data_IF_297754004001
#
_entry.id   IF_297754004001
#
_cell.length_a   1.000
_cell.length_b   1.000
_cell.length_c   1.000
_cell.angle_alpha   90.00
_cell.angle_beta   90.00
_cell.angle_gamma   90.00
#
_symmetry.space_group_name_H-M   'P 1'
#
loop_
_entity.id
_entity.type
_entity.pdbx_description
1 polymer ?
#
# COMPACT_ATOMS: atom_id res chain seq x y z
N UNK A 1 10.02 2.42 5.91
CA UNK A 1 11.06 3.46 5.59
C UNK A 1 12.26 3.64 6.69
N UNK A 2 11.98 3.36 8.35
CA UNK A 2 12.84 3.16 9.78
C UNK A 2 14.00 2.20 9.46
N UNK A 3 13.10 0.98 8.76
CA UNK A 3 13.77 -0.56 8.85
C UNK A 3 14.36 -0.66 7.91
N UNK A 4 14.55 0.29 7.07
CA UNK A 4 15.62 0.09 5.81
C UNK A 4 16.80 0.78 6.03
N UNK A 5 16.30 2.32 6.72
CA UNK A 5 17.52 3.28 7.15
C UNK A 5 18.66 2.45 7.77
N UNK A 6 17.82 1.84 8.80
CA UNK A 6 18.65 1.28 9.86
C UNK A 6 19.83 0.04 9.33
N UNK A 7 18.96 -0.52 7.96
CA UNK A 7 20.03 -1.23 7.42
C UNK A 7 20.81 -0.85 6.38
N UNK A 8 20.88 0.54 6.46
CA UNK A 8 22.30 1.09 5.70
C UNK A 8 21.70 1.40 4.24
N UNK A 9 20.63 1.09 3.79
CA UNK A 9 19.79 1.71 3.18
C UNK A 9 19.76 3.19 2.27
N UNK A 10 20.11 3.57 1.45
CA UNK A 10 19.53 5.73 1.01
C UNK A 10 18.21 5.03 0.69
N UNK A 11 17.02 5.58 1.64
CA UNK A 11 15.59 5.49 0.90
C UNK A 11 14.89 7.56 0.65
N UNK A 12 14.37 7.21 -0.39
CA UNK A 12 13.57 7.95 -0.52
C UNK A 12 12.14 7.71 -0.03
N UNK A 13 11.28 8.19 0.84
CA UNK A 13 9.81 7.98 1.19
C UNK A 13 9.07 9.02 0.29
N UNK A 14 8.47 8.45 -0.29
CA UNK A 14 7.15 9.10 -0.96
C UNK A 14 5.49 9.33 -0.61
N UNK A 15 5.37 10.38 -0.07
CA UNK A 15 4.19 10.95 1.00
C UNK A 15 2.96 11.20 -0.04
N UNK A 16 1.76 11.41 0.31
CA UNK A 16 0.65 12.32 -0.52
C UNK A 16 0.60 13.47 -0.19
N UNK A 17 1.07 14.59 -0.84
CA UNK A 17 0.81 16.10 -0.59
C UNK A 17 -0.49 16.56 0.11
N UNK A 18 -0.45 16.68 1.03
CA UNK A 18 -2.13 17.83 1.81
C UNK A 18 -1.36 18.44 2.37
N UNK A 19 -2.54 19.62 2.27
CA UNK A 19 -2.39 20.96 2.58
C UNK A 19 -2.11 20.87 4.16
N UNK A 20 -1.95 20.41 5.04
CA UNK A 20 -1.66 20.08 6.53
C UNK A 20 0.02 19.79 6.82
N UNK A 21 0.51 19.97 5.70
CA UNK A 21 2.19 19.50 5.54
C UNK A 21 2.23 18.19 6.59
N UNK A 22 1.95 17.40 6.54
CA UNK A 22 1.98 15.59 7.19
C UNK A 22 2.14 14.86 6.36
N UNK A 23 3.10 14.05 7.04
CA UNK A 23 3.86 12.91 6.36
C UNK A 23 3.34 11.81 6.99
N UNK A 24 2.11 11.99 7.36
CA UNK A 24 1.48 10.96 8.23
C UNK A 24 2.70 10.06 9.44
N UNK A 25 2.90 8.68 9.63
CA UNK A 25 3.43 8.06 10.64
C UNK A 25 5.00 8.93 10.67
N UNK A 26 5.60 9.23 9.12
CA UNK A 26 6.56 9.49 9.51
C UNK A 26 7.03 10.83 10.33
N UNK A 27 6.32 11.48 10.41
CA UNK A 27 6.10 12.77 11.48
C UNK A 27 6.59 12.39 12.99
N UNK A 28 6.04 11.26 12.99
CA UNK A 28 6.97 10.65 14.75
C UNK A 28 7.82 9.76 14.51
N UNK A 29 8.47 10.04 13.38
CA UNK A 29 10.11 9.05 13.86
C UNK A 29 11.06 9.25 14.41
N UNK A 30 11.86 8.89 14.56
CA UNK A 30 12.97 9.01 15.53
C UNK A 30 13.85 10.51 14.55
N UNK A 31 14.25 11.81 14.90
CA UNK A 31 14.54 12.75 14.77
C UNK A 31 16.00 12.80 14.16
N UNK A 32 16.81 12.27 14.76
CA UNK A 32 18.06 11.57 13.76
C UNK A 32 17.77 10.60 12.96
N UNK A 33 16.70 9.26 12.91
CA UNK A 33 16.72 8.87 11.52
C UNK A 33 15.76 9.74 10.77
N UNK A 34 15.19 10.85 10.63
CA UNK A 34 14.51 11.74 9.92
C UNK A 34 15.71 12.06 8.72
N UNK A 35 16.63 12.54 9.35
CA UNK A 35 18.00 13.19 8.78
C UNK A 35 18.96 12.02 8.43
N UNK A 36 18.71 11.01 7.87
CA UNK A 36 19.01 9.75 6.81
C UNK A 36 18.29 9.19 6.02
N UNK A 37 17.39 10.09 5.64
CA UNK A 37 16.14 10.01 4.48
C UNK A 37 15.72 10.70 3.79
N UNK A 38 15.48 10.86 2.42
CA UNK A 38 14.61 12.33 1.68
C UNK A 38 12.93 11.71 1.90
N UNK A 39 12.30 12.78 2.57
CA UNK A 39 10.87 13.03 2.01
C UNK A 39 10.76 13.71 0.52
N UNK A 40 9.93 13.30 -0.23
CA UNK A 40 9.01 13.63 -1.46
C UNK A 40 8.18 13.86 -1.42
N UNK A 41 7.27 14.43 -1.40
CA UNK A 41 5.70 15.00 -1.19
C UNK A 41 5.08 14.94 -2.89
N UNK A 42 4.09 13.97 -3.08
CA UNK A 42 3.42 13.95 -4.30
C UNK A 42 2.28 13.47 -4.45
N UNK A 43 1.70 12.77 -5.80
CA UNK A 43 0.74 12.01 -5.59
C UNK A 43 0.67 11.07 -6.49
N UNK A 44 0.55 9.77 -6.16
CA UNK A 44 0.59 8.62 -6.71
C UNK A 44 0.06 8.65 -7.95
N UNK A 45 -1.12 9.45 -8.43
CA UNK A 45 -1.83 9.40 -9.54
C UNK A 45 -1.14 10.50 -10.74
N UNK A 46 -0.18 10.87 -10.29
CA UNK A 46 0.78 11.90 -11.04
C UNK A 46 2.04 11.49 -11.32
N UNK A 47 2.00 11.04 -12.73
CA UNK A 47 3.11 10.22 -13.78
C UNK A 47 4.40 11.00 -13.23
N UNK A 48 4.38 12.24 -13.56
CA UNK A 48 5.19 13.12 -12.94
C UNK A 48 6.13 13.45 -11.25
N UNK A 49 5.00 13.49 -10.61
CA UNK A 49 5.58 12.88 -8.88
C UNK A 49 6.24 11.60 -8.52
N UNK A 50 5.74 10.45 -9.78
CA UNK A 50 5.99 9.08 -9.26
C UNK A 50 7.94 9.14 -9.94
N UNK A 51 7.84 9.55 -11.31
CA UNK A 51 9.03 9.86 -12.08
C UNK A 51 10.26 10.64 -11.11
N UNK A 52 9.68 12.14 -10.82
CA UNK A 52 10.76 12.93 -10.14
C UNK A 52 10.64 11.85 -8.48
N UNK A 53 10.16 11.15 -8.10
CA UNK A 53 10.11 10.75 -6.55
C UNK A 53 11.42 9.51 -7.16
N UNK A 54 10.99 8.59 -7.94
CA UNK A 54 11.76 7.15 -8.57
C UNK A 54 13.07 7.40 -8.89
N UNK A 55 13.76 9.19 -9.44
CA UNK A 55 14.81 9.34 -10.44
C UNK A 55 16.02 9.00 -9.18
N UNK A 56 17.22 8.08 -9.76
CA UNK A 56 18.27 7.34 -9.29
C UNK A 56 17.94 6.29 -8.07
N UNK A 57 16.96 5.71 -7.77
CA UNK A 57 16.38 4.80 -6.81
C UNK A 57 16.30 3.12 -7.90
N UNK A 58 17.26 2.55 -7.06
CA UNK A 58 17.25 0.87 -7.64
C UNK A 58 15.99 -0.02 -7.36
N UNK A 59 15.19 0.46 -6.27
CA UNK A 59 13.99 -0.26 -6.21
C UNK A 59 12.88 0.12 -6.04
N UNK A 60 11.89 -0.04 -6.16
CA UNK A 60 10.94 1.03 -5.98
C UNK A 60 9.60 -0.41 -4.94
N UNK A 61 9.27 -0.22 -3.65
CA UNK A 61 8.13 -0.55 -2.95
C UNK A 61 7.34 0.29 -2.81
N UNK A 62 5.97 -0.11 -3.56
CA UNK A 62 4.49 0.57 -3.82
C UNK A 62 3.90 0.20 -2.82
N UNK A 63 3.44 1.01 -1.91
CA UNK A 63 2.90 0.97 -0.51
C UNK A 63 1.47 1.82 -0.79
N UNK A 64 1.37 2.50 -1.94
CA UNK A 64 0.98 3.56 -1.63
C UNK A 64 -0.57 3.04 -2.28
N UNK A 65 -1.54 3.08 -1.72
CA UNK A 65 -3.10 2.53 -1.96
C UNK A 65 -4.07 3.19 -0.99
N UNK A 66 -5.44 3.39 -1.67
CA UNK A 66 -6.58 3.16 -0.87
C UNK A 66 -6.86 2.05 -0.49
N UNK A 67 -7.04 1.59 0.99
CA UNK A 67 -7.84 0.46 1.28
C UNK A 67 -8.56 0.18 2.32
N UNK A 68 -9.49 1.51 2.56
CA UNK A 68 -10.52 0.72 3.05
C UNK A 68 -11.92 0.73 2.25
N UNK A 69 -12.44 -0.54 2.88
CA UNK A 69 -13.62 -1.49 1.99
C UNK A 69 -14.55 -0.58 2.09
N UNK A 70 -15.17 -0.26 3.49
CA UNK A 70 -16.45 0.74 3.53
C UNK A 70 -16.14 1.72 2.41
N UNK A 71 -15.35 2.54 2.44
CA UNK A 71 -14.80 3.98 1.74
C UNK A 71 -15.05 3.78 0.26
N UNK A 72 -15.03 2.35 -0.36
CA UNK A 72 -14.57 1.84 -1.39
C UNK A 72 -15.77 1.72 -2.56
N UNK A 73 -17.06 1.49 -1.23
CA UNK A 73 -18.42 1.31 -1.87
C UNK A 73 -19.19 2.68 -2.41
N UNK A 74 -18.83 4.12 -1.45
CA UNK A 74 -18.76 5.52 -2.06
C UNK A 74 -17.93 6.61 -2.87
N UNK A 75 -16.76 5.47 -2.99
CA UNK A 75 -15.83 6.49 -3.56
C UNK A 75 -14.68 5.56 -4.62
N UNK A 76 -15.73 4.64 -4.80
CA UNK A 76 -14.64 3.23 -6.39
C UNK A 76 -13.95 3.89 -7.48
N UNK A 77 -13.93 5.20 -8.05
CA UNK A 77 -13.10 5.74 -9.35
C UNK A 77 -11.95 6.13 -8.30
N UNK A 78 -11.89 6.56 -6.76
CA UNK A 78 -11.02 6.89 -6.49
C UNK A 78 -9.84 5.77 -6.48
N UNK A 79 -10.56 4.55 -6.05
CA UNK A 79 -10.07 2.99 -5.88
C UNK A 79 -9.23 2.82 -7.23
N UNK A 80 -9.72 3.16 -8.52
CA UNK A 80 -8.92 2.92 -9.59
C UNK A 80 -8.31 3.85 -9.95
N UNK A 81 -8.46 5.30 -9.51
CA UNK A 81 -7.27 6.06 -10.42
C UNK A 81 -5.91 5.99 -9.20
N UNK A 82 -6.32 5.53 -7.98
CA UNK A 82 -5.24 5.45 -6.81
C UNK A 82 -4.13 3.77 -6.80
N UNK A 83 -5.35 2.84 -6.93
CA UNK A 83 -4.62 1.78 -6.79
C UNK A 83 -4.22 1.39 -8.29
N UNK A 84 -4.78 1.41 -9.44
CA UNK A 84 -5.06 0.92 -10.66
C UNK A 84 -3.60 2.04 -11.70
N UNK A 85 -4.16 3.23 -11.59
CA UNK A 85 -3.47 4.34 -12.58
C UNK A 85 -2.49 4.42 -11.65
N UNK A 86 -2.01 4.77 -10.01
CA UNK A 86 -0.94 4.57 -9.44
C UNK A 86 0.00 3.55 -9.52
N UNK A 87 -0.46 2.64 -9.59
CA UNK A 87 0.47 1.16 -10.05
C UNK A 87 0.93 1.20 -11.26
N UNK A 88 0.29 1.54 -12.00
CA UNK A 88 0.56 2.31 -13.58
C UNK A 88 1.67 2.90 -14.03
N UNK A 89 1.66 3.93 -13.17
CA UNK A 89 2.59 4.88 -13.22
C UNK A 89 4.19 4.15 -12.23
N UNK A 90 4.03 3.98 -11.17
CA UNK A 90 4.93 3.09 -10.54
C UNK A 90 5.68 2.35 -12.03
N UNK A 91 5.09 1.53 -12.40
CA UNK A 91 5.62 0.36 -13.43
C UNK A 91 6.34 0.98 -14.66
N UNK A 92 5.22 2.12 -15.38
CA UNK A 92 6.17 2.67 -16.98
C UNK A 92 7.44 3.85 -16.19
N UNK A 93 7.40 4.15 -14.29
CA UNK A 93 8.68 4.92 -14.61
C UNK A 93 9.79 3.52 -14.20
N UNK A 94 9.19 2.27 -13.51
CA UNK A 94 10.33 1.30 -12.93
C UNK A 94 11.11 0.47 -14.66
N UNK A 95 9.86 0.57 -15.63
CA UNK A 95 10.31 0.63 -17.04
C UNK A 95 11.27 1.62 -17.29
N UNK A 96 10.70 2.68 -17.66
CA UNK A 96 11.56 4.16 -18.10
C UNK A 96 13.46 4.47 -17.61
N UNK A 97 13.18 4.21 -15.84
CA UNK A 97 14.42 4.26 -15.36
C UNK A 97 15.33 2.87 -15.00
N UNK A 98 15.09 1.86 -15.71
CA UNK A 98 15.44 0.39 -15.58
C UNK A 98 15.84 0.11 -14.45
N UNK A 99 14.57 0.15 -13.02
CA UNK A 99 15.28 -0.38 -11.95
C UNK A 99 14.91 -1.84 -11.36
N UNK A 100 16.05 -2.01 -10.80
CA UNK A 100 15.87 -3.41 -9.97
C UNK A 100 15.17 -4.54 -10.12
N UNK A 101 14.03 -4.05 -9.18
CA UNK A 101 12.71 -4.61 -8.77
C UNK A 101 11.24 -3.85 -8.43
N UNK A 102 10.68 -3.57 -8.75
CA UNK A 102 9.23 -3.23 -8.07
C UNK A 102 8.66 -4.58 -6.95
N UNK A 103 8.64 -3.73 -5.97
CA UNK A 103 7.74 -4.51 -4.99
C UNK A 103 6.20 -4.15 -4.60
N UNK A 104 5.41 -4.81 -5.41
CA UNK A 104 4.00 -4.16 -5.03
C UNK A 104 3.43 -4.69 -3.94
N UNK A 105 2.59 -4.03 -3.06
CA UNK A 105 2.23 -4.77 -2.23
C UNK A 105 0.52 -4.55 -2.76
N UNK A 106 -0.09 -5.89 -2.71
CA UNK A 106 -1.30 -6.36 -2.93
C UNK A 106 -2.24 -6.69 -1.50
N UNK A 107 -3.11 -7.41 -1.25
CA UNK A 107 -3.69 -7.91 -0.17
C UNK A 107 -4.51 -9.52 -0.21
N UNK A 108 -4.42 -9.77 0.86
CA UNK A 108 -5.20 -11.25 0.40
C UNK A 108 -6.79 -10.96 0.22
N UNK A 109 -7.61 -10.00 -0.08
CA UNK A 109 -8.57 -9.55 -0.44
C UNK A 109 -8.91 -10.31 -1.69
N UNK A 110 -7.84 -10.07 -2.44
CA UNK A 110 -7.97 -10.51 -3.83
C UNK A 110 -8.71 -11.84 -4.01
N UNK A 111 -8.19 -12.81 -3.09
CA UNK A 111 -8.57 -13.65 -3.27
C UNK A 111 -10.56 -14.49 -3.07
N UNK A 112 -10.79 -13.26 -2.36
CA UNK A 112 -12.43 -13.65 -1.86
C UNK A 112 -12.54 -14.49 -0.93
N UNK A 113 -13.86 -15.43 -0.90
CA UNK A 113 -14.28 -16.75 -0.09
C UNK A 113 -13.23 -17.17 -0.41
N UNK A 114 -12.33 -18.09 0.44
CA UNK A 114 -11.37 -19.53 0.11
C UNK A 114 -12.51 -20.40 0.06
N UNK A 115 -11.88 -20.91 -0.94
CA UNK A 115 -12.44 -21.99 -2.17
C UNK A 115 -12.08 -23.51 -1.51
N UNK A 116 -10.41 -22.86 -1.37
CA UNK A 116 -9.72 -24.32 -0.49
C UNK A 116 -8.55 -23.70 0.96
N UNK A 117 -8.25 -24.62 1.54
CA UNK A 117 -7.32 -23.88 2.19
C UNK A 117 -6.14 -25.04 2.74
N UNK A 118 -5.06 -24.92 2.58
CA UNK A 118 -4.48 -23.56 2.91
C UNK A 118 -4.95 -22.34 1.30
N UNK A 119 -4.58 -21.33 1.69
CA UNK A 119 -4.83 -20.13 0.31
C UNK A 119 -3.56 -20.03 -0.40
N UNK A 120 -3.45 -20.86 -1.17
CA UNK A 120 -1.57 -20.35 -1.75
C UNK A 120 -1.99 -19.69 -2.84
N UNK A 121 -1.01 -19.12 -3.71
CA UNK A 121 -0.53 -17.85 -4.80
C UNK A 121 -1.55 -18.74 -6.25
N UNK A 122 -2.08 -19.61 -6.36
CA UNK A 122 -2.86 -20.52 -7.33
C UNK A 122 -3.97 -20.24 -6.93
N UNK A 123 -4.67 -19.59 -5.91
CA UNK A 123 -5.87 -19.72 -5.64
C UNK A 123 -6.47 -18.74 -6.40
N UNK A 124 -7.61 -18.90 -6.91
CA UNK A 124 -8.57 -17.69 -7.82
C UNK A 124 -8.93 -16.32 -7.43
N UNK A 125 -8.21 -15.47 -8.04
CA UNK A 125 -8.79 -14.40 -7.65
C UNK A 125 -10.21 -13.83 -7.94
N UNK A 126 -10.65 -13.08 -6.88
CA UNK A 126 -12.50 -12.83 -6.82
C UNK A 126 -12.43 -11.86 -6.15
N UNK A 127 -12.99 -10.69 -6.73
CA UNK A 127 -12.89 -9.60 -6.24
C UNK A 127 -14.07 -9.34 -5.30
N UNK A 128 -14.60 -9.22 -3.80
CA UNK A 128 -15.83 -9.00 -3.00
C UNK A 128 -16.37 -7.75 -3.21
N UNK A 129 -15.31 -6.62 -3.38
CA UNK A 129 -15.66 -4.98 -2.95
C UNK A 129 -15.05 -4.03 -4.38
N UNK A 130 -14.83 -3.01 -4.35
CA UNK A 130 -14.73 -2.13 -5.45
C UNK A 130 -13.04 -1.99 -5.01
N UNK A 131 -12.81 -2.05 -3.95
CA UNK A 131 -11.39 -2.23 -3.08
C UNK A 131 -10.70 -3.41 -3.64
N UNK A 132 -10.69 -4.49 -3.57
CA UNK A 132 -9.82 -5.62 -3.90
C UNK A 132 -10.59 -6.24 -5.15
N UNK A 133 -11.42 -5.39 -6.22
CA UNK A 133 -11.64 -5.50 -7.32
C UNK A 133 -10.62 -4.70 -7.95
N UNK A 134 -10.07 -3.21 -7.39
CA UNK A 134 -9.04 -3.06 -7.67
C UNK A 134 -7.61 -3.16 -7.98
N UNK A 135 -7.34 -3.51 -6.47
CA UNK A 135 -6.14 -4.10 -6.07
C UNK A 135 -6.13 -5.51 -7.37
N UNK A 136 -6.74 -6.82 -7.66
CA UNK A 136 -7.13 -7.20 -8.69
C UNK A 136 -6.62 -6.60 -9.90
N UNK A 137 -6.62 -5.69 -10.33
CA UNK A 137 -6.27 -4.82 -11.43
C UNK A 137 -5.28 -4.73 -11.53
N UNK A 138 -4.76 -3.97 -10.33
CA UNK A 138 -3.14 -3.15 -9.97
C UNK A 138 -2.12 -4.70 -10.14
N UNK A 139 -2.89 -6.02 -9.51
CA UNK A 139 -1.83 -6.94 -9.52
C UNK A 139 -1.82 -7.49 -11.22
N UNK A 140 -2.78 -7.73 -11.78
CA UNK A 140 -2.93 -7.88 -13.42
C UNK A 140 -1.81 -7.07 -14.40
N UNK A 141 -2.17 -5.37 -14.48
CA UNK A 141 -1.04 -4.76 -14.65
C UNK A 141 0.20 -4.92 -14.40
N UNK A 142 0.87 -4.84 -12.95
CA UNK A 142 2.04 -5.26 -12.43
C UNK A 142 2.51 -7.02 -13.29
N UNK A 143 1.34 -7.79 -13.11
CA UNK A 143 2.12 -9.41 -13.95
C UNK A 143 1.72 -8.74 -15.82
N UNK A 144 1.03 -8.26 -16.16
CA UNK A 144 1.45 -7.22 -17.25
C UNK A 144 2.68 -7.05 -18.11
N UNK A 145 3.05 -6.01 -17.35
CA UNK A 145 4.50 -5.07 -17.20
C UNK A 145 5.59 -6.62 -17.48
N UNK A 146 5.32 -6.97 -16.38
CA UNK A 146 6.83 -8.34 -16.29
C UNK A 146 6.15 -9.44 -17.55
N UNK A 147 5.46 -9.46 -17.81
CA UNK A 147 5.44 -10.37 -19.11
C UNK A 147 5.47 -10.16 -20.52
N UNK A 148 5.07 -8.94 -20.63
CA UNK A 148 5.48 -8.19 -22.04
C UNK A 148 6.66 -7.01 -21.92
N UNK A 149 7.15 -6.72 -20.85
CA UNK A 149 8.18 -5.74 -20.88
C UNK A 149 9.29 -5.99 -19.89
N UNK A 150 9.72 -7.49 -19.47
CA UNK A 150 10.26 -8.12 -18.52
C UNK A 150 10.72 -7.28 -17.34
N UNK A 151 10.08 -6.16 -16.71
CA UNK A 151 9.95 -5.66 -15.59
C UNK A 151 9.97 -6.00 -14.50
N UNK A 152 11.11 -6.22 -13.74
CA UNK A 152 11.05 -7.51 -12.28
C UNK A 152 10.00 -6.55 -11.28
N UNK A 153 8.84 -7.74 -11.15
CA UNK A 153 8.05 -7.24 -10.20
C UNK A 153 7.94 -8.47 -9.09
N UNK A 154 7.67 -7.97 -7.65
CA UNK A 154 7.08 -8.77 -7.01
C UNK A 154 6.24 -8.51 -5.58
N UNK A 155 5.16 -9.56 -6.54
CA UNK A 155 3.74 -9.03 -5.71
C UNK A 155 3.41 -9.80 -5.01
N UNK A 156 3.53 -8.97 -3.58
CA UNK A 156 3.24 -9.75 -1.80
C UNK A 156 1.78 -9.49 -1.66
N UNK A 157 1.19 -10.62 -0.94
CA UNK A 157 -0.29 -10.43 -0.63
C UNK A 157 -0.22 -10.90 0.89
N UNK A 158 0.19 -9.82 1.68
CA UNK A 158 -0.10 -10.12 3.20
C UNK A 158 -1.67 -10.06 3.22
N UNK A 159 -1.70 -11.32 4.23
CA UNK A 159 -3.27 -11.65 5.17
C UNK A 159 -3.24 -10.34 6.05
N UNK A 160 -4.00 -10.70 7.29
CA UNK A 160 -4.36 -9.77 7.89
C UNK A 160 -3.34 -9.06 8.79
N UNK A 161 -2.76 -7.93 8.98
CA UNK A 161 -1.33 -7.90 9.77
C UNK A 161 -2.11 -6.35 10.83
N UNK A 162 -1.25 -6.81 11.79
CA UNK A 162 -1.29 -5.56 13.28
C UNK A 162 -0.25 -4.86 13.50
N UNK A 163 -0.03 -4.45 14.17
CA UNK A 163 0.77 -3.89 15.05
C UNK A 163 1.05 -2.34 15.26
N UNK A 164 2.05 -1.90 15.37
CA UNK A 164 2.68 -0.13 15.82
C UNK A 164 1.96 0.92 15.00
N UNK A 165 1.51 1.65 15.21
CA UNK A 165 0.74 2.62 14.49
C UNK A 165 -0.24 2.06 13.01
N UNK A 166 -0.75 1.26 13.12
CA UNK A 166 -2.04 0.47 12.61
C UNK A 166 -3.14 1.84 12.68
N UNK A 167 -4.07 2.22 11.87
CA UNK A 167 -4.90 2.70 11.57
C UNK A 167 -5.82 2.31 13.10
N UNK A 168 -6.84 3.35 13.80
CA UNK A 168 -8.00 3.70 14.98
C UNK A 168 -9.04 3.10 14.68
N UNK A 169 -9.25 2.77 12.80
CA UNK A 169 -10.30 2.18 12.41
C UNK A 169 -10.53 0.52 12.27
N UNK A 170 -9.31 -0.59 12.71
CA UNK A 170 -8.53 -1.59 12.61
C UNK A 170 -9.33 -1.99 14.00
N UNK A 171 -9.77 -3.01 13.56
CA UNK A 171 -10.49 -3.84 14.69
C UNK A 171 -9.71 -3.99 16.29
N UNK A 172 -8.58 -4.79 16.28
CA UNK A 172 -7.83 -4.52 17.50
C UNK A 172 -7.75 -3.00 17.74
N UNK A 173 -6.73 -2.10 17.38
CA UNK A 173 -6.51 -0.87 17.36
C UNK A 173 -8.25 -0.12 18.75
N UNK A 174 -9.40 -0.56 17.66
CA UNK A 174 -10.55 -0.22 18.08
C UNK A 174 -10.95 -0.78 19.89
N UNK A 175 -10.22 -1.94 19.49
CA UNK A 175 -11.03 -2.53 21.19
C UNK A 175 -9.71 -2.40 22.12
N UNK A 176 -8.16 -2.26 21.85
CA UNK A 176 -7.33 -1.48 22.77
C UNK A 176 -8.23 -0.12 23.03
N UNK A 177 -8.25 1.12 22.64
CA UNK A 177 -8.69 2.17 22.26
C UNK A 177 -9.83 2.27 23.65
N UNK A 178 -10.63 1.43 23.01
CA UNK A 178 -12.10 0.90 24.30
C UNK A 178 -11.72 0.62 25.71
N UNK A 179 -10.98 0.05 25.93
CA UNK A 179 -10.38 -1.17 26.98
C UNK A 179 -9.96 0.52 27.62
N UNK A 180 -8.65 0.95 26.89
CA UNK A 180 -8.07 2.35 27.73
C UNK A 180 -8.64 3.28 27.90
N UNK A 181 -9.73 3.62 27.50
CA UNK A 181 -11.01 4.64 27.81
C UNK A 181 -11.90 4.23 28.97
N UNK A 182 -11.35 2.74 29.33
CA UNK A 182 -12.21 2.29 30.29
C UNK A 182 -13.62 1.41 29.93
N UNK A 183 -14.07 1.84 28.98
CA UNK A 183 -15.46 1.04 28.49
C UNK A 183 -15.60 -0.31 29.23
N UNK A 184 -17.03 -1.06 29.68
CA UNK A 184 -17.20 -1.96 30.19
C UNK A 184 -17.96 -2.69 29.43
N UNK A 185 -18.59 -2.78 28.20
CA UNK A 185 -19.06 -3.24 26.52
C UNK A 185 -18.04 -2.52 25.24
N UNK A 186 -17.60 -3.48 25.04
CA UNK A 186 -16.94 -3.28 23.03
C UNK A 186 -18.03 -2.96 22.47
N UNK A 187 -18.30 -2.12 21.71
CA UNK A 187 -18.47 -1.97 20.57
C UNK A 187 -17.91 -2.37 19.10
N UNK A 188 -17.91 -3.56 18.64
CA UNK A 188 -17.88 -4.01 17.18
C UNK A 188 -18.90 -3.45 16.20
N UNK A 189 -17.86 -3.76 15.07
CA UNK A 189 -19.00 -3.93 13.90
C UNK A 189 -19.82 -5.25 13.42
N UNK A 190 -20.02 -5.47 12.29
CA UNK A 190 -20.66 -7.18 12.46
C UNK A 190 -20.19 -7.86 12.59
N UNK A 191 -20.39 -9.06 13.29
CA UNK A 191 -19.87 -10.25 13.70
C UNK A 191 -19.88 -11.56 12.80
N UNK A 192 -20.47 -11.68 11.47
CA UNK A 192 -20.97 -12.46 10.73
C UNK A 192 -20.15 -12.41 9.81
#
# INVERSE_FOLDING_TARGET
TERLVKLGNNVKAFTLYNSFNSKGWLDYCDKDIMKEFEIFSGDIRDLGSVRAAAKSCDIIIHLAALIGIPYSYHAPQSYIDTNIKGTQNVLETARDFEVENVIHTSTSEVYGTARFVPITEEHPLQGQSPYAASKIGADQIAMSFYTSFEIPVSIIRPFNTYGPRQSTRAVIPTIINQITDGQSRLNLGALH
#
